data_IF_002762608105
#
_entry.id   IF_002762608105
#
_cell.length_a   1.000
_cell.length_b   1.000
_cell.length_c   1.000
_cell.angle_alpha   90.00
_cell.angle_beta   90.00
_cell.angle_gamma   90.00
#
_symmetry.space_group_name_H-M   'P 1'
#
loop_
_entity.id
_entity.type
_entity.pdbx_description
1 polymer ?
#
# COMPACT_ATOMS: atom_id res chain seq x y z
N UNK A 1 16.25 -17.07 12.81
CA UNK A 1 16.52 -16.73 11.43
C UNK A 1 18.07 -15.39 11.46
N UNK A 2 18.90 -16.11 10.79
CA UNK A 2 20.08 -15.22 10.41
C UNK A 2 19.84 -13.57 10.69
N UNK A 3 19.94 -12.59 11.24
CA UNK A 3 19.78 -11.73 11.11
C UNK A 3 19.83 -10.77 9.84
N UNK A 4 20.62 -11.39 9.10
CA UNK A 4 21.24 -10.73 7.51
C UNK A 4 19.60 -10.71 6.78
N UNK A 5 19.72 -12.67 7.23
CA UNK A 5 18.47 -12.84 6.16
C UNK A 5 17.27 -11.91 6.18
N UNK A 6 17.00 -11.60 7.73
CA UNK A 6 15.53 -10.73 7.78
C UNK A 6 15.69 -9.90 6.99
N UNK A 7 17.09 -9.12 7.39
CA UNK A 7 16.79 -7.57 6.39
C UNK A 7 16.64 -7.42 4.90
N UNK A 8 17.18 -8.89 4.45
CA UNK A 8 17.26 -9.43 2.73
C UNK A 8 15.82 -9.16 2.38
N UNK A 9 15.17 -10.09 3.22
CA UNK A 9 13.78 -10.16 2.94
C UNK A 9 12.55 -8.90 2.95
N UNK A 10 12.86 -8.43 4.41
CA UNK A 10 12.06 -6.87 4.14
C UNK A 10 12.63 -6.48 3.29
N UNK A 11 13.96 -6.14 2.45
CA UNK A 11 14.69 -5.04 1.55
C UNK A 11 13.88 -5.19 0.29
N UNK A 12 13.92 -6.88 -0.13
CA UNK A 12 13.10 -7.27 -1.03
C UNK A 12 11.54 -6.65 -1.45
N UNK A 13 10.91 -6.99 0.17
CA UNK A 13 9.69 -6.72 -0.21
C UNK A 13 9.51 -5.45 0.04
N UNK A 14 10.02 -4.34 0.50
CA UNK A 14 9.54 -2.96 0.44
C UNK A 14 9.72 -2.25 -0.91
N UNK A 15 10.62 -3.13 -1.23
CA UNK A 15 11.52 -2.79 -3.01
C UNK A 15 10.17 -3.18 -4.25
N UNK A 16 9.27 -4.43 -3.97
CA UNK A 16 8.53 -4.98 -4.70
C UNK A 16 7.33 -4.19 -4.50
N UNK A 17 7.05 -3.84 -3.09
CA UNK A 17 5.14 -3.03 -2.89
C UNK A 17 5.90 -1.48 -3.39
N UNK A 18 6.88 -0.68 -3.27
CA UNK A 18 7.46 0.15 -4.20
C UNK A 18 6.65 0.19 -5.23
N UNK A 19 7.76 -0.91 -5.94
CA UNK A 19 7.39 -0.67 -7.81
C UNK A 19 5.56 -0.64 -7.47
N UNK A 20 5.07 -1.86 -6.94
CA UNK A 20 4.10 -1.99 -7.31
C UNK A 20 2.64 -0.71 -7.17
N UNK A 21 3.25 0.06 -6.14
CA UNK A 21 2.78 1.21 -6.15
C UNK A 21 2.69 2.37 -6.58
N UNK A 22 4.34 2.21 -7.43
CA UNK A 22 4.54 3.16 -8.83
C UNK A 22 3.92 3.16 -9.82
N UNK A 23 3.41 1.97 -10.32
CA UNK A 23 2.62 1.48 -11.07
C UNK A 23 1.37 1.68 -11.34
N UNK A 24 0.91 1.44 -9.39
CA UNK A 24 -0.46 2.18 -9.52
C UNK A 24 -0.66 3.39 -9.71
N UNK A 25 -0.13 4.16 -9.06
CA UNK A 25 0.21 5.46 -9.43
C UNK A 25 0.29 6.01 -10.79
N UNK A 26 0.70 5.26 -11.52
CA UNK A 26 0.82 5.68 -12.90
C UNK A 26 -0.97 5.02 -13.65
N UNK A 27 -1.05 3.95 -13.85
CA UNK A 27 -2.54 3.61 -13.94
C UNK A 27 -3.00 4.61 -13.62
N UNK A 28 -3.33 5.03 -11.89
CA UNK A 28 -4.57 5.81 -11.40
C UNK A 28 -4.16 7.46 -12.88
N UNK A 29 -2.87 7.86 -12.81
CA UNK A 29 -2.87 9.17 -13.29
C UNK A 29 -3.29 9.39 -15.19
N UNK A 30 -3.06 8.02 -15.71
CA UNK A 30 -3.78 7.34 -17.19
C UNK A 30 -4.95 7.55 -17.17
N UNK A 31 -5.62 6.82 -16.03
CA UNK A 31 -7.22 7.12 -16.05
C UNK A 31 -7.68 8.22 -15.70
N UNK A 32 -7.43 9.21 -15.18
CA UNK A 32 -7.65 10.35 -14.86
C UNK A 32 -7.45 11.36 -15.80
N UNK A 33 -6.12 10.87 -16.65
CA UNK A 33 -5.76 11.85 -18.05
C UNK A 33 -6.76 12.08 -19.27
N UNK A 34 -7.49 10.57 -19.49
CA UNK A 34 -8.03 9.94 -20.45
C UNK A 34 -9.62 10.75 -20.31
N UNK A 35 -10.31 10.65 -19.46
CA UNK A 35 -11.43 11.47 -18.94
C UNK A 35 -12.71 10.13 -20.08
N UNK A 36 -11.87 9.60 -19.92
CA UNK A 36 -13.67 8.20 -20.61
C UNK A 36 -13.76 7.22 -19.74
N UNK A 37 -13.47 7.66 -18.27
CA UNK A 37 -13.82 6.30 -17.35
C UNK A 37 -15.20 7.16 -16.71
N UNK A 38 -15.80 6.29 -16.02
CA UNK A 38 -16.80 6.37 -14.84
C UNK A 38 -16.56 7.26 -14.00
N UNK A 39 -16.70 7.82 -13.32
CA UNK A 39 -16.62 8.62 -12.10
C UNK A 39 -16.19 7.36 -10.74
N UNK A 40 -17.09 6.22 -10.58
CA UNK A 40 -16.82 5.29 -9.89
C UNK A 40 -15.53 4.66 -9.90
N UNK A 41 -14.88 4.50 -11.51
CA UNK A 41 -13.79 3.76 -11.76
C UNK A 41 -12.31 4.70 -11.71
N UNK A 42 -12.46 5.84 -11.33
CA UNK A 42 -11.33 6.73 -10.88
C UNK A 42 -11.45 6.96 -9.47
N UNK A 43 -12.70 6.87 -9.14
CA UNK A 43 -12.75 7.07 -7.74
C UNK A 43 -12.37 5.98 -6.98
N UNK A 44 -12.26 4.59 -7.49
CA UNK A 44 -12.16 3.40 -6.83
C UNK A 44 -10.27 3.50 -7.14
N UNK A 45 -9.74 3.69 -8.15
CA UNK A 45 -8.40 3.61 -8.79
C UNK A 45 -8.04 4.44 -7.79
N UNK A 46 -8.28 5.92 -7.32
CA UNK A 46 -7.45 6.95 -6.39
C UNK A 46 -7.81 6.49 -4.85
N UNK A 47 -8.83 6.13 -4.34
CA UNK A 47 -9.17 5.64 -3.58
C UNK A 47 -7.89 4.05 -2.96
N UNK A 48 -7.93 2.82 -3.95
CA UNK A 48 -6.71 2.44 -4.24
C UNK A 48 -5.21 2.71 -3.80
N UNK A 49 -5.13 3.42 -4.67
CA UNK A 49 -3.70 4.31 -4.37
C UNK A 49 -3.26 4.93 -3.23
N UNK A 50 -4.68 5.67 -2.80
CA UNK A 50 -4.10 6.42 -1.30
C UNK A 50 -4.19 5.14 0.33
N UNK A 51 -4.73 4.17 -0.44
CA UNK A 51 -4.57 3.02 0.45
C UNK A 51 -3.42 2.20 0.86
N UNK A 52 -2.99 1.95 -0.95
CA UNK A 52 -1.48 1.69 -0.88
C UNK A 52 -0.29 2.34 -0.02
N UNK A 53 -0.43 3.54 -1.06
CA UNK A 53 0.47 4.37 0.10
C UNK A 53 0.31 4.43 1.39
N UNK A 54 -0.59 4.67 1.96
CA UNK A 54 -1.15 4.55 3.40
C UNK A 54 0.05 3.14 4.06
N UNK A 55 -0.82 2.08 3.44
CA UNK A 55 0.16 0.44 3.48
C UNK A 55 1.07 0.65 3.98
N UNK A 56 2.18 1.38 2.62
CA UNK A 56 3.69 1.80 2.56
C UNK A 56 4.19 2.41 3.82
N UNK A 57 3.82 3.36 4.04
CA UNK A 57 3.91 4.29 5.20
C UNK A 57 3.97 3.97 6.68
N UNK A 58 2.73 3.52 6.78
CA UNK A 58 2.47 2.14 8.17
C UNK A 58 3.65 1.19 7.97
N UNK A 59 3.83 0.47 6.74
CA UNK A 59 4.81 -0.48 7.13
C UNK A 59 6.20 -0.33 7.45
N UNK A 60 6.84 1.00 6.64
CA UNK A 60 7.65 1.60 6.54
C UNK A 60 7.77 1.73 8.44
N UNK A 61 7.01 2.27 8.90
CA UNK A 61 7.14 2.63 10.32
C UNK A 61 6.90 1.88 11.05
N UNK A 62 6.74 0.90 11.16
CA UNK A 62 6.48 -0.68 11.59
C UNK A 62 8.06 -1.31 11.49
N UNK A 63 8.33 -1.12 10.61
CA UNK A 63 10.02 -1.84 10.21
C UNK A 63 10.58 -0.70 11.12
N UNK A 64 11.00 0.53 11.21
CA UNK A 64 11.68 1.42 12.21
C UNK A 64 11.46 1.04 13.54
N UNK A 65 9.92 1.16 14.25
CA UNK A 65 9.85 0.52 15.18
C UNK A 65 10.38 -0.85 15.75
N UNK A 66 10.13 -1.39 14.79
CA UNK A 66 10.72 -3.05 15.00
C UNK A 66 12.39 -2.93 15.00
N UNK A 67 12.77 -1.78 14.46
CA UNK A 67 14.84 -2.02 14.39
C UNK A 67 14.84 -1.04 15.82
N UNK A 68 14.28 -0.77 16.38
CA UNK A 68 14.17 0.51 18.10
C UNK A 68 15.17 2.09 17.05
N UNK A 69 14.78 2.05 16.04
CA UNK A 69 15.26 3.47 15.89
C UNK A 69 14.32 4.76 16.11
N UNK A 70 13.15 4.06 16.05
CA UNK A 70 11.84 4.93 16.53
C UNK A 70 11.34 4.55 17.71
N UNK A 71 11.79 5.63 18.91
CA UNK A 71 10.92 4.66 20.43
C UNK A 71 10.09 6.00 20.42
N UNK A 72 8.68 6.05 19.83
CA UNK A 72 7.30 6.68 19.55
C UNK A 72 6.53 5.75 20.57
N UNK A 73 6.04 6.43 21.73
CA UNK A 73 5.32 5.74 22.74
C UNK A 73 3.94 5.28 22.24
N UNK A 74 3.34 6.49 21.51
CA UNK A 74 2.10 6.28 20.81
C UNK A 74 2.10 5.50 19.60
N UNK A 75 3.39 4.85 19.39
CA UNK A 75 2.97 4.35 17.66
C UNK A 75 3.61 3.12 17.81
N UNK A 76 3.04 2.33 18.00
CA UNK A 76 3.69 0.67 18.75
C UNK A 76 3.33 -0.41 17.43
N UNK A 77 4.44 -1.18 17.63
CA UNK A 77 4.46 -2.53 16.56
C UNK A 77 2.70 -3.32 16.21
N UNK A 78 2.32 -3.31 17.31
CA UNK A 78 0.97 -3.72 17.28
C UNK A 78 -0.28 -2.91 16.63
N UNK A 79 0.09 -1.21 17.09
CA UNK A 79 -0.73 -0.68 16.54
C UNK A 79 -0.91 -0.22 14.77
N UNK A 80 0.66 -0.36 14.66
CA UNK A 80 1.02 -0.35 13.01
C UNK A 80 0.65 -1.35 12.18
N UNK A 81 0.95 -2.76 12.95
CA UNK A 81 0.85 -3.89 12.21
C UNK A 81 -0.94 -4.34 11.75
N UNK A 82 -1.46 -4.01 12.60
CA UNK A 82 -2.90 -3.80 12.65
C UNK A 82 -3.53 -2.81 11.29
N UNK A 83 -2.80 -1.41 11.31
CA UNK A 83 -3.12 -0.70 10.41
C UNK A 83 -2.80 -0.98 9.00
N UNK A 84 -1.19 -1.44 8.67
CA UNK A 84 -1.32 -2.13 7.91
C UNK A 84 -1.88 -2.87 7.12
N UNK A 85 -2.71 -4.04 7.91
CA UNK A 85 -3.21 -4.86 7.16
C UNK A 85 -4.60 -4.42 6.88
N UNK A 86 -5.01 -3.70 7.42
CA UNK A 86 -6.71 -2.53 7.01
C UNK A 86 -6.46 -2.33 6.10
N UNK A 87 -5.05 -1.04 5.79
CA UNK A 87 -4.74 -0.53 4.76
C UNK A 87 -4.54 -1.78 3.28
N UNK A 88 -4.14 -2.53 3.49
CA UNK A 88 -3.79 -3.98 2.66
C UNK A 88 -5.33 -4.02 2.17
N UNK A 89 -5.91 -4.35 3.09
CA UNK A 89 -7.18 -5.04 2.94
C UNK A 89 -7.93 -3.98 2.20
N UNK A 90 -8.12 -2.74 2.32
CA UNK A 90 -9.15 -1.88 1.88
C UNK A 90 -8.68 -1.34 0.23
N UNK A 91 -7.03 -1.57 -0.17
CA UNK A 91 -6.34 -1.68 -1.16
C UNK A 91 -6.50 -2.20 -1.71
N UNK A 92 -6.79 -3.70 -1.72
CA UNK A 92 -7.34 -4.92 -2.59
C UNK A 92 -8.92 -4.53 -2.46
N UNK A 93 -10.14 -4.25 -1.89
CA UNK A 93 -11.07 -4.26 -2.45
C UNK A 93 -11.17 -3.41 -3.08
N UNK A 94 -10.73 -2.27 -2.90
CA UNK A 94 -11.06 -1.05 -3.89
C UNK A 94 -10.31 -1.28 -4.93
N UNK A 95 -9.59 -2.34 -5.27
CA UNK A 95 -8.83 -2.75 -6.95
C UNK A 95 -9.56 -3.63 -7.31
N UNK A 96 -10.20 -4.60 -6.61
CA UNK A 96 -11.05 -6.17 -7.43
C UNK A 96 -12.11 -5.87 -7.11
N UNK A 97 -12.91 -5.10 -6.28
CA UNK A 97 -14.36 -5.16 -5.62
C UNK A 97 -15.11 -3.77 -6.41
N UNK A 98 -14.32 -2.59 -5.78
CA UNK A 98 -14.85 -1.50 -6.21
C UNK A 98 -14.55 -0.75 -7.82
N UNK A 99 -13.40 -1.31 -8.55
CA UNK A 99 -12.72 -1.01 -9.68
C UNK A 99 -13.59 -2.12 -10.32
N UNK A 100 -14.67 -1.42 -11.13
CA UNK A 100 -14.91 -2.72 -12.25
C UNK A 100 -14.47 -3.46 -12.97
N UNK A 101 -14.55 -4.83 -13.06
CA UNK A 101 -13.72 -5.98 -13.72
C UNK A 101 -14.61 -5.19 -15.39
N UNK A 102 -13.88 -4.32 -16.44
CA UNK A 102 -14.37 -5.12 -17.88
C UNK A 102 -15.57 -5.75 -17.68
N UNK A 103 -16.48 -5.34 -17.64
CA UNK A 103 -17.57 -6.23 -18.67
C UNK A 103 -17.16 -6.44 -19.60
N UNK A 104 -16.73 -7.80 -19.88
CA UNK A 104 -16.45 -8.15 -21.25
C UNK A 104 -17.41 -8.43 -22.12
#
# INVERSE_FOLDING_TARGET
MNNTMGFIIITIFICGLSYGFLRQIKETSYIIKINKFTDRYVIGNLICSISYGAFLISYLLNVLISLEILGIFIITSENTSFSCGIFLMISLISKYIIVPKKQA
#
